data_IF_503654383609
#
_entry.id   IF_503654383609
#
_cell.length_a   1.000
_cell.length_b   1.000
_cell.length_c   1.000
_cell.angle_alpha   90.00
_cell.angle_beta   90.00
_cell.angle_gamma   90.00
#
_symmetry.space_group_name_H-M   'P 1'
#
loop_
_entity.id
_entity.type
_entity.pdbx_description
1 polymer ?
#
# COMPACT_ATOMS: atom_id res chain seq x y z
N UNK A 1 -18.83 -8.83 -27.54
CA UNK A 1 -18.80 -8.47 -26.33
C UNK A 1 -18.22 -10.16 -25.72
N UNK A 2 -17.31 -9.40 -24.94
CA UNK A 2 -16.17 -10.45 -24.38
C UNK A 2 -17.71 -11.56 -23.28
N UNK A 3 -17.68 -12.89 -23.00
CA UNK A 3 -18.33 -13.10 -21.57
C UNK A 3 -18.16 -12.56 -20.78
N UNK A 4 -17.09 -12.11 -20.20
CA UNK A 4 -16.80 -11.54 -18.90
C UNK A 4 -17.67 -9.91 -18.94
N UNK A 5 -17.34 -9.83 -19.88
CA UNK A 5 -18.50 -8.12 -20.62
C UNK A 5 -19.68 -8.28 -20.11
N UNK A 6 -20.91 -9.14 -20.45
CA UNK A 6 -22.10 -9.73 -20.61
C UNK A 6 -22.43 -9.60 -19.32
N UNK A 7 -21.55 -10.80 -18.52
CA UNK A 7 -21.45 -11.56 -16.93
C UNK A 7 -21.78 -9.94 -16.32
N UNK A 8 -20.53 -9.21 -16.18
CA UNK A 8 -20.81 -7.77 -15.78
C UNK A 8 -21.28 -7.01 -15.51
N UNK A 9 -22.24 -6.51 -16.85
CA UNK A 9 -23.16 -6.16 -16.90
C UNK A 9 -24.44 -6.42 -16.34
N UNK A 10 -25.00 -7.58 -16.96
CA UNK A 10 -25.90 -8.39 -16.00
C UNK A 10 -25.79 -7.90 -14.48
N UNK A 11 -24.56 -8.38 -13.50
CA UNK A 11 -24.30 -8.43 -11.89
C UNK A 11 -24.79 -6.52 -11.54
N UNK A 12 -23.92 -5.56 -12.62
CA UNK A 12 -24.34 -4.28 -12.35
C UNK A 12 -25.81 -3.56 -12.54
N UNK A 13 -25.89 -4.53 -13.53
CA UNK A 13 -27.65 -4.07 -13.58
C UNK A 13 -28.36 -4.05 -12.03
N UNK A 14 -28.10 -5.35 -12.01
CA UNK A 14 -29.21 -5.42 -10.51
C UNK A 14 -28.40 -5.01 -9.17
N UNK A 15 -27.32 -4.81 -9.27
CA UNK A 15 -26.56 -4.09 -8.20
C UNK A 15 -27.17 -2.86 -7.93
N UNK A 16 -26.85 -2.38 -9.11
CA UNK A 16 -27.12 -0.54 -8.84
C UNK A 16 -28.69 -0.43 -9.26
N UNK A 17 -29.08 -1.52 -9.47
CA UNK A 17 -30.76 -1.26 -10.03
C UNK A 17 -31.08 -0.31 -11.07
N UNK A 18 -30.33 -0.76 -11.65
CA UNK A 18 -30.02 0.30 -13.55
C UNK A 18 -30.46 -0.66 -14.86
N UNK A 19 -31.63 -0.85 -15.33
CA UNK A 19 -31.83 -1.68 -15.59
C UNK A 19 -31.31 -1.65 -16.98
N UNK A 20 -31.31 -0.10 -17.45
CA UNK A 20 -30.25 0.82 -18.94
C UNK A 20 -28.86 0.23 -18.46
N UNK A 21 -28.37 -0.23 -17.55
CA UNK A 21 -27.12 -0.12 -17.74
C UNK A 21 -26.29 -1.03 -18.75
N UNK A 22 -25.17 -0.24 -19.42
CA UNK A 22 -24.36 -1.12 -20.41
C UNK A 22 -22.62 -0.72 -20.00
N UNK A 23 -22.23 -1.93 -20.22
CA UNK A 23 -21.14 -2.18 -20.12
C UNK A 23 -19.95 -1.95 -21.61
N UNK A 24 -19.10 -1.15 -21.55
CA UNK A 24 -18.22 -0.86 -22.70
C UNK A 24 -16.35 -0.71 -22.11
N UNK A 25 -15.72 -0.89 -23.16
CA UNK A 25 -14.29 -0.64 -23.39
C UNK A 25 -13.57 -2.14 -22.31
N UNK A 26 -14.07 -2.49 -22.27
CA UNK A 26 -13.60 -3.97 -20.77
C UNK A 26 -12.18 -3.90 -21.60
N UNK A 27 -11.24 -3.54 -20.68
CA UNK A 27 -10.16 -3.52 -21.07
C UNK A 27 -8.91 -3.97 -19.96
N UNK A 28 -8.49 -5.67 -19.97
CA UNK A 28 -7.25 -5.72 -18.59
C UNK A 28 -6.34 -4.73 -18.43
N UNK A 29 -5.73 -4.55 -17.40
CA UNK A 29 -4.51 -3.48 -17.48
C UNK A 29 -3.82 -3.84 -16.72
N UNK A 30 -2.41 -4.51 -17.61
CA UNK A 30 -0.98 -5.06 -16.97
C UNK A 30 -0.99 -4.25 -15.92
N UNK A 31 -0.31 -5.51 -15.48
CA UNK A 31 0.51 -5.19 -14.10
C UNK A 31 -0.11 -5.21 -12.74
N UNK A 32 0.60 -5.59 -11.46
CA UNK A 32 -0.21 -6.11 -10.75
C UNK A 32 -0.22 -7.79 -10.19
N UNK A 33 0.43 -8.16 -9.41
CA UNK A 33 1.40 -9.27 -8.72
C UNK A 33 0.17 -10.10 -8.30
N UNK A 34 -0.80 -9.57 -7.38
CA UNK A 34 -2.07 -10.45 -6.92
C UNK A 34 -3.48 -9.96 -7.59
N UNK A 35 -3.66 -9.50 -8.32
CA UNK A 35 -5.26 -9.48 -8.77
C UNK A 35 -5.17 -9.04 -10.75
N UNK A 36 -6.48 -9.31 -11.20
CA UNK A 36 -6.69 -9.08 -12.26
C UNK A 36 -7.17 -8.59 -12.69
N UNK A 37 -6.47 -7.18 -12.83
CA UNK A 37 -7.24 -5.46 -12.76
C UNK A 37 -7.49 -4.89 -14.40
N UNK A 38 -8.79 -4.69 -14.60
CA UNK A 38 -9.57 -4.26 -16.10
C UNK A 38 -10.09 -2.96 -15.23
N UNK A 39 -10.00 -2.02 -16.42
CA UNK A 39 -10.82 -1.17 -16.82
C UNK A 39 -12.10 -1.18 -17.24
N UNK A 40 -12.99 -0.59 -17.65
CA UNK A 40 -14.41 -0.31 -18.53
C UNK A 40 -15.20 0.89 -18.24
N UNK A 41 -16.26 0.82 -19.01
CA UNK A 41 -16.92 2.23 -18.96
C UNK A 41 -18.50 1.88 -18.11
N UNK A 42 -19.19 2.20 -17.37
CA UNK A 42 -20.54 2.11 -16.99
C UNK A 42 -21.32 2.98 -17.09
N UNK A 43 -22.26 2.70 -18.59
CA UNK A 43 -23.19 3.98 -19.15
C UNK A 43 -25.09 3.67 -18.75
N UNK A 44 -25.08 4.43 -17.63
CA UNK A 44 -26.80 4.25 -17.19
C UNK A 44 -27.36 5.33 -16.68
N UNK A 45 -28.50 5.88 -17.40
CA UNK A 45 -29.21 6.72 -16.52
C UNK A 45 -28.61 8.32 -17.12
N UNK A 46 -28.20 8.58 -17.90
CA UNK A 46 -27.74 9.37 -18.61
C UNK A 46 -26.16 9.94 -18.04
N UNK A 47 -25.52 8.92 -17.51
CA UNK A 47 -24.46 8.90 -16.66
C UNK A 47 -23.41 8.07 -17.53
N UNK A 48 -21.96 8.51 -17.87
CA UNK A 48 -20.83 7.72 -18.46
C UNK A 48 -19.45 7.42 -17.04
N UNK A 49 -19.16 6.45 -16.73
CA UNK A 49 -18.80 6.68 -15.61
C UNK A 49 -17.51 5.36 -15.63
N UNK A 50 -16.23 5.84 -15.48
CA UNK A 50 -15.17 4.68 -15.52
C UNK A 50 -15.22 3.94 -14.21
N UNK A 51 -14.98 3.02 -14.62
CA UNK A 51 -14.79 1.68 -13.15
C UNK A 51 -13.83 0.96 -13.24
N UNK A 52 -13.26 0.53 -12.29
CA UNK A 52 -12.07 -0.21 -12.36
C UNK A 52 -12.68 -1.38 -11.59
N UNK A 53 -12.53 -3.12 -12.45
CA UNK A 53 -12.93 -4.10 -11.43
C UNK A 53 -11.39 -4.88 -11.44
N UNK A 54 -11.39 -5.17 -10.04
CA UNK A 54 -10.32 -6.09 -9.44
C UNK A 54 -10.74 -7.52 -8.95
N UNK A 55 -10.13 -8.60 -9.82
CA UNK A 55 -10.82 -9.87 -9.71
C UNK A 55 -9.77 -10.63 -9.66
N UNK A 56 -10.20 -11.84 -8.23
CA UNK A 56 -9.09 -12.64 -7.62
C UNK A 56 -8.36 -13.40 -9.30
N UNK A 57 -7.09 -13.91 -8.62
CA UNK A 57 -6.47 -14.84 -9.34
C UNK A 57 -6.74 -15.92 -9.75
N UNK A 58 -6.97 -17.28 -10.94
CA UNK A 58 -7.32 -18.39 -10.39
C UNK A 58 -6.95 -19.13 -9.16
N UNK A 59 -5.98 -19.06 -8.58
CA UNK A 59 -5.26 -19.64 -7.26
C UNK A 59 -4.74 -18.40 -6.21
N UNK A 60 -5.91 -17.41 -5.71
CA UNK A 60 -6.08 -16.91 -4.86
C UNK A 60 -6.47 -17.79 -3.93
N UNK A 61 -4.74 -17.66 -2.90
CA UNK A 61 -5.03 -18.29 -1.79
C UNK A 61 -5.68 -17.67 -0.11
N UNK A 62 -6.34 -15.86 -0.63
CA UNK A 62 -6.41 -15.49 0.72
C UNK A 62 -7.45 -14.37 0.46
N UNK A 63 -8.48 -14.97 1.22
CA UNK A 63 -10.16 -14.39 0.67
C UNK A 63 -10.00 -13.32 2.08
N UNK A 64 -9.20 -12.82 2.93
CA UNK A 64 -8.98 -11.29 4.06
C UNK A 64 -8.54 -10.36 2.86
N UNK A 65 -7.35 -10.05 2.17
CA UNK A 65 -6.88 -9.58 1.58
C UNK A 65 -7.98 -8.15 1.06
N UNK A 66 -8.81 -8.79 0.22
CA UNK A 66 -9.85 -7.96 -0.69
C UNK A 66 -10.95 -7.67 0.30
N UNK A 67 -11.18 -8.17 1.56
CA UNK A 67 -12.02 -7.49 2.00
C UNK A 67 -12.07 -6.48 2.78
N UNK A 68 -10.47 -6.18 3.10
CA UNK A 68 -9.51 -5.41 4.00
C UNK A 68 -9.93 -4.29 3.24
N UNK A 69 -8.98 -4.44 1.77
CA UNK A 69 -8.84 -3.52 0.80
C UNK A 69 -10.05 -2.87 0.60
N UNK A 70 -10.89 -3.32 0.14
CA UNK A 70 -12.27 -2.64 0.13
C UNK A 70 -12.48 -1.86 1.29
N UNK A 71 -12.78 -2.42 2.26
CA UNK A 71 -13.11 -1.69 3.87
C UNK A 71 -12.08 -0.60 3.86
N UNK A 72 -11.36 -0.55 3.45
CA UNK A 72 -10.22 0.22 3.82
C UNK A 72 -10.86 1.40 2.82
N UNK A 73 -11.07 1.25 1.75
CA UNK A 73 -11.68 2.68 0.34
C UNK A 73 -13.28 2.77 0.96
N UNK A 74 -13.81 1.80 1.30
CA UNK A 74 -15.02 2.65 2.14
C UNK A 74 -14.83 3.72 3.40
N UNK A 75 -14.07 3.31 4.13
CA UNK A 75 -13.95 4.28 5.32
C UNK A 75 -13.21 5.29 5.12
N UNK A 76 -12.41 5.10 4.19
CA UNK A 76 -11.46 6.23 3.63
C UNK A 76 -12.10 7.31 3.08
N UNK A 77 -12.84 6.76 2.14
CA UNK A 77 -13.84 7.61 1.22
C UNK A 77 -14.96 7.91 2.13
N UNK A 78 -15.46 7.41 3.39
CA UNK A 78 -16.45 8.44 3.99
C UNK A 78 -15.77 9.28 4.64
N UNK A 79 -14.71 9.38 5.29
CA UNK A 79 -13.79 10.62 5.68
C UNK A 79 -13.47 11.49 5.03
N UNK A 80 -13.50 11.30 3.41
CA UNK A 80 -13.18 12.64 2.39
C UNK A 80 -12.02 12.35 2.00
N UNK A 81 -11.18 11.57 2.05
CA UNK A 81 -10.06 11.37 1.62
C UNK A 81 -10.10 10.83 0.56
N UNK A 82 -8.64 11.70 -0.25
CA UNK A 82 -8.97 10.99 -1.81
C UNK A 82 -8.46 9.35 -2.17
N UNK A 83 -9.63 8.96 -2.09
CA UNK A 83 -9.41 7.31 -2.05
C UNK A 83 -10.66 7.06 -3.37
N UNK A 84 -10.47 6.21 -4.36
CA UNK A 84 -11.65 5.49 -4.93
C UNK A 84 -12.97 5.48 -4.50
N UNK A 85 -13.71 6.26 -5.36
CA UNK A 85 -15.17 5.33 -4.70
C UNK A 85 -15.13 4.42 -4.70
N UNK A 86 -15.41 3.50 -3.81
CA UNK A 86 -15.96 1.70 -3.81
C UNK A 86 -17.18 1.57 -3.98
N UNK A 87 -17.76 0.48 -5.38
CA UNK A 87 -19.05 0.40 -5.87
C UNK A 87 -19.49 -0.35 -5.45
N UNK A 88 -19.01 -1.99 -5.54
CA UNK A 88 -19.13 -3.01 -4.88
C UNK A 88 -18.41 -3.87 -4.60
N UNK A 89 -18.86 -4.79 -3.78
CA UNK A 89 -17.91 -6.34 -2.69
C UNK A 89 -18.39 -7.56 -3.30
N UNK A 90 -18.23 -8.44 -3.78
CA UNK A 90 -18.84 -9.59 -4.19
C UNK A 90 -17.93 -10.72 -3.82
N UNK A 91 -18.11 -11.34 -3.01
CA UNK A 91 -17.57 -12.55 -2.47
C UNK A 91 -17.96 -13.70 -2.87
N UNK A 92 -19.23 -13.74 -3.95
CA UNK A 92 -20.11 -15.24 -4.06
C UNK A 92 -19.16 -14.99 -5.89
N UNK A 93 -18.42 -16.43 -6.00
CA UNK A 93 -17.90 -16.32 -7.09
C UNK A 93 -18.49 -16.45 -8.35
N UNK A 94 -19.94 -16.46 -8.26
CA UNK A 94 -21.19 -16.93 -9.14
C UNK A 94 -21.30 -15.95 -10.04
N UNK A 95 -20.96 -14.93 -10.61
CA UNK A 95 -21.51 -13.70 -11.01
C UNK A 95 -20.21 -13.47 -11.97
N UNK A 96 -19.03 -13.44 -11.56
CA UNK A 96 -18.21 -13.54 -12.31
C UNK A 96 -16.83 -14.39 -12.12
N UNK A 97 -17.78 -15.66 -11.68
CA UNK A 97 -16.11 -16.79 -11.52
C UNK A 97 -15.35 -16.62 -10.50
N UNK A 98 -15.51 -15.93 -9.94
CA UNK A 98 -14.43 -15.46 -8.80
C UNK A 98 -14.57 -14.44 -8.32
N UNK A 99 -14.47 -14.32 -6.84
CA UNK A 99 -14.91 -12.86 -5.80
C UNK A 99 -14.08 -11.88 -6.79
N UNK A 100 -15.19 -10.81 -6.46
CA UNK A 100 -14.50 -9.53 -6.79
C UNK A 100 -14.35 -8.07 -6.17
N UNK A 101 -13.73 -6.94 -6.38
CA UNK A 101 -14.75 -5.83 -6.32
C UNK A 101 -14.60 -4.53 -7.37
N UNK A 102 -15.14 -3.64 -7.28
CA UNK A 102 -15.47 -2.47 -8.15
C UNK A 102 -15.65 -1.15 -7.21
N UNK A 103 -14.27 -0.30 -8.10
CA UNK A 103 -14.42 0.90 -7.44
C UNK A 103 -14.56 1.90 -8.89
N UNK A 104 -14.34 3.14 -8.31
CA UNK A 104 -13.85 4.43 -8.96
C UNK A 104 -12.69 3.80 -10.10
N UNK A 105 -12.87 4.52 -11.69
CA UNK A 105 -11.22 5.03 -11.85
C UNK A 105 -10.94 6.09 -11.98
N UNK A 106 -9.95 6.60 -11.41
CA UNK A 106 -9.43 7.84 -11.41
C UNK A 106 -8.71 8.40 -12.40
N UNK A 107 -9.51 9.25 -13.31
CA UNK A 107 -9.14 9.41 -15.12
C UNK A 107 -7.70 10.57 -14.77
N UNK A 108 -6.94 10.86 -15.87
CA UNK A 108 -6.67 11.50 -16.14
C UNK A 108 -5.22 11.76 -15.08
N UNK A 109 -4.91 10.78 -14.39
CA UNK A 109 -3.68 11.08 -13.31
C UNK A 109 -2.58 9.90 -13.85
N UNK A 110 -1.48 10.51 -13.22
CA UNK A 110 -0.38 9.57 -12.91
C UNK A 110 0.34 9.13 -11.44
N UNK A 111 1.15 7.99 -11.64
CA UNK A 111 1.85 7.96 -10.20
C UNK A 111 3.16 8.15 -10.62
N UNK A 112 4.03 8.63 -9.75
CA UNK A 112 5.41 8.70 -9.22
C UNK A 112 6.13 7.20 -9.89
N UNK A 113 7.15 7.79 -10.33
CA UNK A 113 7.89 6.74 -10.67
C UNK A 113 9.24 6.76 -9.92
N UNK A 114 9.40 5.65 -8.66
CA UNK A 114 10.77 5.55 -7.81
C UNK A 114 11.76 5.50 -8.88
N UNK A 115 12.04 5.42 -9.75
CA UNK A 115 13.03 5.41 -10.83
C UNK A 115 13.61 6.77 -11.37
N UNK A 116 12.08 7.54 -11.36
CA UNK A 116 12.70 9.03 -11.66
C UNK A 116 13.54 10.03 -11.09
N UNK A 117 14.70 10.57 -11.63
CA UNK A 117 15.32 11.36 -10.58
C UNK A 117 14.33 12.56 -9.69
N UNK A 118 13.42 12.66 -10.74
CA UNK A 118 12.14 13.48 -10.12
C UNK A 118 11.30 13.66 -10.89
N UNK A 119 10.17 12.93 -9.73
CA UNK A 119 8.94 12.02 -10.05
C UNK A 119 8.03 12.89 -10.79
N UNK A 120 7.86 14.09 -10.09
CA UNK A 120 6.76 15.17 -9.84
C UNK A 120 6.92 16.52 -10.52
N UNK A 121 8.45 16.75 -10.71
CA UNK A 121 8.73 17.68 -11.00
C UNK A 121 8.55 19.42 -10.44
N UNK A 122 7.83 20.32 -11.07
CA UNK A 122 7.30 21.22 -9.98
C UNK A 122 6.46 21.39 -9.45
N UNK A 123 5.92 20.29 -9.08
CA UNK A 123 4.46 20.14 -8.76
C UNK A 123 5.36 19.00 -6.78
N UNK A 124 6.37 18.90 -7.09
CA UNK A 124 6.57 18.21 -6.16
C UNK A 124 6.38 18.43 -4.74
N UNK A 125 6.69 19.53 -3.99
CA UNK A 125 6.77 20.42 -2.93
C UNK A 125 4.66 20.83 -2.60
N UNK A 126 3.59 20.84 -3.70
CA UNK A 126 1.95 20.78 -3.35
C UNK A 126 1.89 19.06 -2.96
N UNK A 127 2.43 18.18 -3.89
CA UNK A 127 1.93 16.77 -3.78
C UNK A 127 2.83 15.99 -2.35
N UNK A 128 4.24 16.94 -1.60
CA UNK A 128 5.14 16.49 -0.51
C UNK A 128 3.36 17.04 0.72
N UNK A 129 3.38 18.14 0.74
CA UNK A 129 2.14 18.61 1.51
C UNK A 129 0.83 17.58 1.52
N UNK A 130 0.56 17.71 0.56
CA UNK A 130 -0.99 16.28 0.40
C UNK A 130 -0.43 15.04 1.04
N UNK A 131 0.32 14.53 0.37
CA UNK A 131 0.84 13.07 0.87
C UNK A 131 0.79 13.18 2.32
N UNK A 132 2.17 13.77 2.92
CA UNK A 132 2.12 13.44 4.14
C UNK A 132 0.62 14.25 5.10
N UNK A 133 0.10 14.99 4.58
CA UNK A 133 -0.94 15.47 5.02
C UNK A 133 -2.48 14.43 5.37
N UNK A 134 -2.35 13.82 4.24
CA UNK A 134 -2.97 12.77 4.04
C UNK A 134 -2.63 11.28 4.70
N UNK A 135 -1.78 11.02 4.89
CA UNK A 135 -0.92 10.12 5.60
C UNK A 135 -1.48 10.41 7.03
N UNK A 136 -1.28 11.36 7.74
CA UNK A 136 -1.69 11.63 8.74
C UNK A 136 -2.73 11.92 9.46
N UNK A 137 -3.78 12.00 8.83
CA UNK A 137 -5.05 11.90 8.42
C UNK A 137 -5.68 10.76 8.54
N UNK A 138 -4.78 9.19 8.19
CA UNK A 138 -5.25 7.68 7.87
C UNK A 138 -4.61 7.86 9.88
N UNK A 139 -3.67 8.07 10.26
CA UNK A 139 -2.86 7.73 11.39
C UNK A 139 -3.48 8.30 12.22
N UNK A 140 -4.55 9.87 12.03
CA UNK A 140 -5.53 10.14 13.12
C UNK A 140 -6.53 9.66 13.05
N UNK A 141 -7.50 8.81 12.49
CA UNK A 141 -8.65 8.35 12.47
C UNK A 141 -8.15 7.13 13.69
N UNK A 142 -9.59 7.28 14.33
CA UNK A 142 -9.91 5.53 15.33
C UNK A 142 -10.49 4.67 14.36
N UNK A 143 -10.14 3.91 14.58
CA UNK A 143 -10.21 2.46 14.03
C UNK A 143 -11.65 2.08 13.78
N UNK A 144 -12.46 2.50 15.18
CA UNK A 144 -13.54 2.36 15.79
C UNK A 144 -14.88 3.03 14.65
N UNK A 145 -14.31 4.37 14.98
CA UNK A 145 -15.46 5.03 14.72
C UNK A 145 -15.20 5.08 12.81
N UNK A 146 -14.19 4.68 12.32
CA UNK A 146 -14.13 4.28 10.46
C UNK A 146 -14.74 2.89 10.87
N UNK A 147 -15.38 1.96 11.22
CA UNK A 147 -15.58 0.93 11.53
C UNK A 147 -14.32 -0.47 10.90
N UNK A 148 -13.09 -0.25 11.16
CA UNK A 148 -12.25 -1.01 11.42
C UNK A 148 -11.30 -1.63 12.10
N UNK A 149 -12.22 -1.55 13.13
CA UNK A 149 -11.33 -2.24 14.66
C UNK A 149 -10.99 -3.47 14.46
N UNK A 150 -11.96 -4.04 13.51
CA UNK A 150 -11.98 -5.67 13.43
C UNK A 150 -10.61 -6.07 12.37
N UNK A 151 -9.50 -5.28 11.92
CA UNK A 151 -8.92 -5.30 11.00
C UNK A 151 -7.35 -6.01 11.79
N UNK A 152 -6.53 -6.75 10.73
CA UNK A 152 -5.53 -7.79 11.69
C UNK A 152 -4.70 -7.19 12.46
N UNK A 153 -4.22 -7.35 13.12
CA UNK A 153 -2.79 -6.67 13.85
C UNK A 153 -2.78 -6.52 15.29
N UNK A 154 -2.08 -6.14 16.04
CA UNK A 154 -1.98 -5.88 17.41
C UNK A 154 -2.37 -4.94 17.99
N UNK A 155 -3.36 -4.84 19.08
CA UNK A 155 -3.85 -3.47 19.77
C UNK A 155 -3.58 -3.20 21.06
N UNK A 156 -2.28 -3.88 21.75
CA UNK A 156 -1.28 -3.38 22.96
C UNK A 156 -0.40 -2.66 21.89
N UNK A 157 -0.37 -1.40 22.43
CA UNK A 157 0.49 -0.06 22.47
C UNK A 157 1.86 -0.45 22.93
N UNK A 158 2.04 -1.57 23.56
CA UNK A 158 3.22 -1.57 24.39
C UNK A 158 4.01 -3.22 23.49
N UNK A 159 2.77 -3.47 22.35
CA UNK A 159 3.11 -4.79 22.08
C UNK A 159 3.65 -4.81 20.51
N UNK A 160 3.07 -4.10 19.58
CA UNK A 160 2.42 -3.63 18.49
C UNK A 160 3.71 -3.80 17.53
N UNK A 161 4.63 -2.97 17.71
CA UNK A 161 6.20 -3.10 17.17
C UNK A 161 6.91 -4.68 17.34
N UNK A 162 6.70 -5.11 18.40
CA UNK A 162 7.43 -6.76 18.31
C UNK A 162 6.13 -7.60 17.40
N UNK A 163 5.20 -7.48 17.58
CA UNK A 163 4.46 -8.15 17.02
C UNK A 163 4.50 -8.10 15.20
N UNK A 164 4.83 -6.76 14.86
CA UNK A 164 5.04 -6.96 13.51
C UNK A 164 6.69 -7.51 12.95
N UNK A 165 7.51 -6.93 14.13
CA UNK A 165 8.80 -7.65 13.95
C UNK A 165 8.89 -9.51 13.54
N UNK A 166 7.81 -9.78 14.51
CA UNK A 166 8.06 -11.01 14.72
C UNK A 166 7.06 -11.70 13.20
N UNK A 167 6.07 -10.77 12.56
CA UNK A 167 5.40 -11.67 11.62
C UNK A 167 6.14 -11.07 10.39
N UNK A 168 7.20 -10.47 10.14
CA UNK A 168 7.96 -10.25 9.16
C UNK A 168 9.32 -11.82 9.15
N UNK A 169 9.64 -11.26 10.27
CA UNK A 169 10.89 -12.74 10.86
C UNK A 169 10.20 -13.72 10.01
N UNK A 170 8.80 -14.24 10.79
CA UNK A 170 8.58 -15.78 9.99
C UNK A 170 8.36 -15.51 8.60
N UNK A 171 8.24 -14.59 7.92
CA UNK A 171 7.89 -14.48 5.93
C UNK A 171 9.46 -14.51 6.00
N UNK A 172 10.60 -14.01 6.41
CA UNK A 172 12.09 -14.50 5.91
C UNK A 172 12.39 -15.72 6.31
N UNK A 173 11.53 -16.33 7.65
CA UNK A 173 11.76 -17.65 7.72
C UNK A 173 11.58 -18.94 7.16
N UNK A 174 10.24 -18.28 6.14
CA UNK A 174 10.02 -19.44 5.32
C UNK A 174 9.84 -19.27 3.77
N UNK A 175 10.60 -17.85 3.27
CA UNK A 175 10.74 -17.44 2.31
C UNK A 175 12.47 -17.50 2.01
N UNK A 176 13.38 -17.42 3.06
CA UNK A 176 15.07 -17.60 2.27
C UNK A 176 14.51 -19.27 2.32
N UNK A 177 16.02 -18.80 0.66
CA UNK A 177 16.42 -19.66 0.05
C UNK A 177 18.12 -20.13 0.37
N UNK A 178 18.75 -18.91 0.68
CA UNK A 178 19.77 -18.19 1.19
C UNK A 178 20.45 -17.46 2.07
N UNK A 179 21.75 -17.41 2.94
CA UNK A 179 21.55 -17.17 4.14
C UNK A 179 21.62 -15.31 3.88
N UNK A 180 20.71 -14.80 4.55
CA UNK A 180 20.44 -13.44 5.00
C UNK A 180 21.33 -12.63 6.18
N UNK A 181 22.17 -12.84 6.19
CA UNK A 181 22.90 -12.40 7.82
C UNK A 181 22.37 -10.89 7.82
N UNK A 182 22.55 -9.88 6.67
CA UNK A 182 22.41 -8.10 7.20
C UNK A 182 20.48 -8.64 7.86
N UNK A 183 19.97 -9.05 7.27
CA UNK A 183 18.63 -8.92 7.60
C UNK A 183 18.17 -9.73 8.48
N UNK A 184 18.67 -11.19 9.09
CA UNK A 184 19.09 -11.71 10.51
C UNK A 184 19.16 -10.49 11.31
N UNK A 185 20.41 -9.67 10.81
CA UNK A 185 21.32 -8.68 11.95
C UNK A 185 20.52 -7.44 12.40
N UNK A 186 19.36 -7.22 11.70
CA UNK A 186 18.71 -6.51 11.78
C UNK A 186 17.52 -6.64 12.73
N UNK A 187 16.86 -7.92 12.31
CA UNK A 187 15.56 -8.62 13.39
C UNK A 187 16.45 -8.76 15.16
N UNK A 188 17.16 -9.05 15.08
CA UNK A 188 18.30 -9.20 16.58
C UNK A 188 18.16 -7.51 16.81
N UNK A 189 18.71 -6.63 16.12
CA UNK A 189 18.88 -5.46 16.87
C UNK A 189 17.29 -5.05 16.81
N UNK A 190 16.53 -5.14 16.09
CA UNK A 190 14.90 -4.01 16.41
C UNK A 190 14.31 -5.15 18.01
N UNK A 191 15.06 -6.10 18.14
CA UNK A 191 14.53 -7.37 19.20
C UNK A 191 15.25 -6.58 20.44
N UNK A 192 16.40 -6.45 20.26
CA UNK A 192 17.56 -5.80 21.83
C UNK A 192 16.77 -4.51 21.39
N UNK A 193 16.54 -3.52 21.05
CA UNK A 193 16.19 -2.00 21.16
C UNK A 193 14.94 -1.61 20.66
N UNK A 194 13.78 -2.38 21.71
CA UNK A 194 12.24 -1.91 21.25
C UNK A 194 12.21 -0.65 21.47
N UNK A 195 11.34 0.46 20.90
CA UNK A 195 11.02 1.40 20.89
C UNK A 195 10.40 1.89 22.00
N UNK A 196 10.02 2.93 22.19
CA UNK A 196 8.77 3.63 23.00
C UNK A 196 7.37 2.94 22.82
N UNK A 197 6.96 2.72 23.53
CA UNK A 197 5.25 2.01 23.36
C UNK A 197 4.83 2.99 22.05
N UNK A 198 3.53 2.55 21.40
CA UNK A 198 3.13 3.54 20.45
C UNK A 198 2.07 4.60 20.67
N UNK A 199 2.27 5.57 20.18
CA UNK A 199 1.16 6.79 20.99
C UNK A 199 -0.56 6.41 20.50
N UNK A 200 -0.77 5.03 19.81
CA UNK A 200 -2.04 5.06 19.47
C UNK A 200 -1.52 4.06 18.85
N UNK A 201 -3.06 2.86 18.45
CA UNK A 201 -3.21 2.10 17.50
C UNK A 201 -4.06 2.70 16.84
N UNK A 202 -3.99 2.68 15.19
CA UNK A 202 -4.31 3.47 13.79
C UNK A 202 -4.34 2.22 13.02
N UNK A 203 -5.40 2.24 12.21
CA UNK A 203 -5.36 2.19 10.70
C UNK A 203 -3.78 2.18 10.33
N UNK A 204 -2.96 1.06 9.62
CA UNK A 204 -1.87 1.28 9.16
C UNK A 204 -2.16 1.13 7.28
N UNK A 205 -1.77 1.81 6.45
CA UNK A 205 -1.59 1.22 5.09
C UNK A 205 -1.00 -0.03 4.96
N UNK A 206 0.36 0.39 5.42
CA UNK A 206 1.10 -1.17 5.14
C UNK A 206 1.91 -0.75 3.69
N UNK A 207 1.69 -0.33 2.59
CA UNK A 207 2.34 0.33 1.49
C UNK A 207 1.92 1.77 1.33
N UNK A 208 2.12 3.08 2.21
CA UNK A 208 2.07 3.55 1.65
C UNK A 208 3.14 4.25 1.34
N UNK A 209 3.14 4.67 0.10
CA UNK A 209 4.65 5.18 -0.60
C UNK A 209 4.74 5.82 -2.19
N UNK A 210 5.48 6.53 -2.26
CA UNK A 210 5.81 6.98 -3.59
C UNK A 210 5.19 5.17 -4.59
N UNK A 211 4.62 5.88 -5.59
CA UNK A 211 3.65 5.14 -6.55
C UNK A 211 2.43 4.15 -6.17
N UNK A 212 2.03 4.21 -5.01
CA UNK A 212 0.64 3.89 -4.42
C UNK A 212 -0.24 5.12 -4.75
N UNK A 213 -0.09 6.24 -5.01
CA UNK A 213 -0.88 7.00 -5.05
C UNK A 213 -1.18 7.96 -6.62
N UNK A 214 -2.33 8.36 -7.02
CA UNK A 214 -2.61 9.71 -8.12
C UNK A 214 -2.77 10.99 -8.26
N UNK A 215 -1.92 11.34 -9.36
CA UNK A 215 -1.85 12.91 -9.03
C UNK A 215 -2.16 13.61 -10.77
N UNK A 216 -3.00 14.45 -10.24
CA UNK A 216 -3.34 15.00 -11.31
C UNK A 216 -2.04 15.81 -12.08
N UNK A 217 -3.02 16.75 -13.28
CA UNK A 217 -1.71 17.80 -14.34
C UNK A 217 -1.50 18.66 -13.30
N UNK A 218 -2.25 19.40 -12.26
CA UNK A 218 -2.06 20.45 -11.45
C UNK A 218 -1.50 20.08 -10.34
N UNK A 219 -1.13 18.75 -9.94
CA UNK A 219 -0.32 18.49 -8.76
C UNK A 219 -1.41 18.35 -7.40
N UNK A 220 -2.55 17.83 -8.07
CA UNK A 220 -3.61 17.22 -6.52
C UNK A 220 -3.34 15.97 -6.68
N UNK A 221 -3.52 15.26 -5.16
CA UNK A 221 -3.26 13.85 -5.17
C UNK A 221 -5.03 13.68 -5.28
N UNK A 222 -5.32 13.08 -6.68
CA UNK A 222 -6.58 12.47 -6.34
C UNK A 222 -6.98 10.66 -5.87
N UNK A 223 -6.00 10.13 -5.87
CA UNK A 223 -6.35 8.74 -4.94
C UNK A 223 -5.11 8.17 -4.05
N UNK A 224 -5.45 7.88 -2.83
CA UNK A 224 -4.55 6.44 -2.33
C UNK A 224 -4.90 5.42 -2.89
N UNK A 225 -4.25 4.12 -3.50
CA UNK A 225 -4.11 3.10 -3.87
C UNK A 225 -3.55 1.97 -3.09
N UNK A 226 -3.75 0.35 -3.31
CA UNK A 226 -2.98 -0.69 -2.64
C UNK A 226 -3.29 -0.67 -1.43
N UNK A 227 -4.59 -0.44 -0.89
CA UNK A 227 -4.56 -0.82 0.65
C UNK A 227 -4.79 -2.60 1.10
N UNK A 228 -4.21 -3.35 0.62
CA UNK A 228 -4.44 -4.93 0.67
C UNK A 228 -3.48 -5.29 1.98
N UNK A 229 -2.85 -4.55 2.31
CA UNK A 229 -2.03 -4.77 3.32
C UNK A 229 -2.18 -4.24 4.54
N UNK A 230 -3.27 -3.44 4.43
CA UNK A 230 -3.80 -2.69 6.10
C UNK A 230 -4.50 -3.68 7.12
N UNK A 231 -3.43 -2.80 8.31
CA UNK A 231 -3.76 -3.66 9.44
C UNK A 231 -3.99 -2.57 10.31
N UNK A 232 -3.98 -3.10 11.36
CA UNK A 232 -3.97 -2.10 12.89
C UNK A 232 -2.58 -2.16 13.29
N UNK A 233 -2.37 -0.86 13.77
CA UNK A 233 -0.56 -0.70 13.84
C UNK A 233 -0.02 0.70 14.39
N UNK A 234 1.18 0.79 14.82
CA UNK A 234 1.66 2.30 15.28
C UNK A 234 1.45 2.62 14.00
N UNK A 235 0.98 4.16 13.58
CA UNK A 235 1.31 5.25 13.02
C UNK A 235 2.40 5.66 12.25
N UNK A 236 3.57 5.37 12.87
CA UNK A 236 4.72 5.50 13.01
C UNK A 236 5.55 4.44 11.40
N UNK A 237 4.76 3.71 11.51
CA UNK A 237 5.36 1.85 10.66
C UNK A 237 4.60 2.86 9.25
N UNK A 238 4.33 3.67 8.91
CA UNK A 238 3.44 4.02 7.56
C UNK A 238 4.92 5.53 7.23
N UNK A 239 5.01 6.14 8.02
CA UNK A 239 5.88 6.81 7.77
C UNK A 239 7.24 7.04 7.71
N UNK A 240 7.74 5.81 8.42
CA UNK A 240 8.89 4.89 8.57
C UNK A 240 9.24 3.89 6.60
N UNK A 241 8.40 3.53 6.72
CA UNK A 241 7.76 3.25 5.24
C UNK A 241 8.01 4.30 4.26
N UNK A 242 7.24 5.08 4.01
CA UNK A 242 7.25 6.29 3.41
C UNK A 242 8.43 7.38 2.99
N UNK A 243 9.22 7.17 3.92
CA UNK A 243 10.44 7.89 3.85
C UNK A 243 11.74 7.14 4.17
N UNK A 244 11.38 5.78 3.67
CA UNK A 244 12.68 4.88 3.03
C UNK A 244 13.08 5.43 1.51
N UNK A 245 14.51 5.32 1.87
CA UNK A 245 15.22 5.84 1.01
C UNK A 245 14.79 5.01 -0.67
N UNK A 246 14.39 3.44 -0.38
CA UNK A 246 14.38 2.65 -1.38
C UNK A 246 12.95 4.26 -2.76
N UNK A 247 11.92 4.36 -2.04
CA UNK A 247 10.78 5.39 -2.41
C UNK A 247 11.40 6.84 -3.04
N UNK A 248 12.99 6.81 -3.27
CA UNK A 248 13.30 8.41 -3.55
C UNK A 248 14.93 7.93 -4.17
N UNK A 249 14.92 7.02 -4.69
CA UNK A 249 16.54 6.56 -5.44
C UNK A 249 17.56 6.33 -4.77
N UNK A 250 17.45 5.88 -3.47
CA UNK A 250 18.18 6.63 -2.51
C UNK A 250 18.46 7.59 -1.51
N UNK A 251 17.90 8.89 -2.14
CA UNK A 251 17.71 10.12 -2.05
C UNK A 251 17.12 10.54 -0.37
N UNK A 252 17.84 10.27 0.32
CA UNK A 252 17.64 10.39 1.88
C UNK A 252 17.28 11.91 2.51
N UNK A 253 17.21 12.71 2.10
CA UNK A 253 17.34 14.28 2.04
C UNK A 253 15.76 14.59 1.62
N UNK A 254 15.54 13.82 0.85
CA UNK A 254 13.91 14.29 -0.22
C UNK A 254 13.49 12.81 0.16
N UNK A 255 12.30 12.33 1.25
CA UNK A 255 11.79 11.25 1.00
C UNK A 255 10.97 10.98 -0.25
N UNK A 256 10.33 10.50 -0.92
CA UNK A 256 9.40 10.13 -2.18
C UNK A 256 9.58 10.72 -3.03
N UNK A 257 10.89 11.83 -2.91
CA UNK A 257 11.28 12.86 -4.30
C UNK A 257 9.98 13.89 -4.07
N UNK A 258 9.59 13.87 -2.48
CA UNK A 258 8.99 15.41 -2.44
C UNK A 258 9.34 16.38 -1.96
N UNK A 259 9.51 16.80 -0.58
CA UNK A 259 9.97 17.20 0.53
C UNK A 259 10.62 16.99 1.50
N UNK A 260 11.99 17.77 1.75
CA UNK A 260 12.69 17.75 2.78
C UNK A 260 12.41 16.67 3.80
N UNK A 261 13.04 15.99 4.06
CA UNK A 261 13.17 14.90 5.58
C UNK A 261 12.32 15.88 6.62
N UNK A 262 12.62 16.49 7.29
CA UNK A 262 12.84 17.07 8.22
C UNK A 262 10.99 18.07 8.13
N UNK A 263 10.79 18.34 7.15
CA UNK A 263 9.26 18.96 6.60
C UNK A 263 8.65 18.05 6.56
N UNK A 264 8.74 16.95 5.63
CA UNK A 264 7.96 16.15 5.61
C UNK A 264 7.44 15.23 7.42
N UNK A 265 8.15 14.88 8.08
CA UNK A 265 8.18 14.97 9.41
C UNK A 265 7.12 16.24 10.11
N UNK A 266 7.32 17.48 9.93
CA UNK A 266 6.89 18.18 10.68
C UNK A 266 5.10 18.60 10.33
N UNK A 267 5.23 18.22 8.79
CA UNK A 267 3.36 18.00 7.98
C UNK A 267 2.79 16.82 8.85
N UNK A 268 3.43 15.88 8.61
CA UNK A 268 2.66 14.97 9.27
C UNK A 268 2.50 15.09 10.97
N UNK A 269 3.08 15.26 11.69
CA UNK A 269 3.44 15.79 13.31
C UNK A 269 2.06 16.89 13.29
N UNK A 270 2.05 17.55 12.18
CA UNK A 270 1.37 18.87 12.52
C UNK A 270 -0.53 18.89 12.05
N UNK A 271 -0.42 17.92 11.12
CA UNK A 271 -1.85 16.97 10.40
C UNK A 271 -1.81 15.52 11.69
N UNK A 272 -1.44 15.23 12.16
CA UNK A 272 -1.64 13.62 12.47
C UNK A 272 -2.10 14.28 14.53
N UNK A 273 -1.47 15.41 15.18
CA UNK A 273 -1.44 15.68 16.45
C UNK A 273 0.15 14.63 17.16
N UNK A 274 0.02 13.47 16.29
CA UNK A 274 1.45 12.34 16.52
C UNK A 274 2.72 12.88 16.81
N UNK A 275 3.42 12.61 17.39
CA UNK A 275 4.89 12.98 17.48
C UNK A 275 5.62 11.75 16.91
N UNK A 276 6.55 12.30 15.96
CA UNK A 276 7.58 11.25 15.61
C UNK A 276 8.99 11.47 16.31
N UNK A 277 8.78 10.97 17.20
CA UNK A 277 9.85 10.87 18.12
C UNK A 277 11.21 10.13 17.51
N UNK A 278 12.57 10.55 17.60
CA UNK A 278 13.33 10.31 16.69
C UNK A 278 13.95 8.77 17.09
N UNK A 279 14.13 8.14 18.04
CA UNK A 279 14.44 7.07 18.42
C UNK A 279 13.16 5.66 17.82
N UNK A 280 12.08 6.61 18.04
CA UNK A 280 10.97 5.63 17.66
C UNK A 280 10.89 5.42 16.36
N UNK A 281 10.94 7.10 15.70
CA UNK A 281 11.14 6.54 13.89
C UNK A 281 12.17 6.19 13.42
N UNK A 282 13.57 6.34 14.23
CA UNK A 282 14.38 5.45 13.79
C UNK A 282 14.44 3.99 13.56
N UNK A 283 13.83 3.69 14.75
CA UNK A 283 13.36 2.37 14.85
C UNK A 283 12.42 1.75 13.60
N UNK A 284 11.48 2.77 13.63
CA UNK A 284 10.64 2.25 12.28
C UNK A 284 11.07 2.37 11.07
N UNK A 285 12.32 3.19 10.73
CA UNK A 285 13.10 3.37 9.57
C UNK A 285 13.39 1.86 9.31
N UNK A 286 14.84 1.26 10.36
CA UNK A 286 15.20 0.01 10.59
C UNK A 286 14.06 -0.99 10.19
N UNK A 287 13.02 -1.05 10.79
CA UNK A 287 11.64 -2.41 10.42
C UNK A 287 11.20 -1.98 9.27
N UNK A 288 11.38 -0.41 8.72
CA UNK A 288 10.66 -0.29 6.96
C UNK A 288 11.84 -1.03 6.07
N UNK A 289 12.63 -1.17 6.26
CA UNK A 289 13.74 -1.60 5.98
C UNK A 289 14.11 -3.30 5.42
N UNK A 290 13.80 -3.81 7.07
CA UNK A 290 13.67 -5.09 7.17
C UNK A 290 12.53 -5.96 6.08
N UNK A 291 11.29 -4.92 6.63
CA UNK A 291 9.81 -5.04 5.80
C UNK A 291 9.72 -5.52 4.41
N UNK A 292 10.58 -4.34 3.95
CA UNK A 292 11.05 -4.23 2.65
C UNK A 292 12.20 -5.40 2.14
N UNK A 293 13.21 -5.67 2.62
CA UNK A 293 13.79 -6.80 2.36
C UNK A 293 13.05 -8.18 2.26
N UNK A 294 11.86 -7.90 3.72
CA UNK A 294 11.34 -9.55 3.82
C UNK A 294 10.41 -9.80 2.45
N UNK A 295 9.84 -8.92 1.91
CA UNK A 295 8.93 -8.39 0.64
C UNK A 295 9.87 -9.19 -0.91
N UNK A 296 11.08 -8.73 -0.23
CA UNK A 296 11.70 -8.88 -1.98
C UNK A 296 12.50 -10.45 -1.65
N UNK A 297 12.71 -10.85 -0.80
CA UNK A 297 12.92 -12.52 -0.43
C UNK A 297 11.66 -12.92 -1.01
N UNK A 298 10.55 -12.96 -0.25
CA UNK A 298 9.30 -13.59 -1.12
C UNK A 298 9.13 -13.80 -2.20
N UNK A 299 9.27 -12.50 -2.93
CA UNK A 299 9.17 -12.11 -4.39
C UNK A 299 10.42 -12.87 -5.44
N UNK A 300 11.47 -13.09 -4.88
CA UNK A 300 12.74 -13.78 -5.22
C UNK A 300 11.96 -15.60 -5.22
N UNK A 301 11.89 -15.56 -4.01
CA UNK A 301 10.91 -17.41 -3.98
C UNK A 301 9.85 -17.27 -4.96
N UNK A 302 8.87 -16.06 -4.85
CA UNK A 302 7.87 -16.94 -6.32
C UNK A 302 8.46 -17.04 -7.62
N UNK A 303 9.24 -15.78 -8.07
CA UNK A 303 9.92 -16.52 -8.99
C UNK A 303 10.69 -17.23 -9.42
N UNK A 304 11.50 -17.39 -8.94
CA UNK A 304 12.25 -19.31 -8.45
C UNK A 304 11.56 -19.98 -8.82
N UNK A 305 10.53 -20.33 -7.62
CA UNK A 305 9.74 -21.22 -7.94
C UNK A 305 8.63 -21.18 -9.20
N UNK A 306 8.70 -20.10 -10.25
CA UNK A 306 7.47 -20.11 -11.27
C UNK A 306 5.95 -20.22 -11.11
N UNK A 307 5.77 -19.86 -9.64
CA UNK A 307 4.42 -19.57 -9.35
C UNK A 307 4.08 -17.97 -9.81
N UNK A 308 4.93 -17.18 -9.85
CA UNK A 308 4.48 -15.37 -10.25
C UNK A 308 5.82 -15.25 -11.23
N UNK A 309 5.83 -15.55 -12.54
CA UNK A 309 6.95 -15.14 -13.69
C UNK A 309 7.09 -13.97 -14.34
N UNK A 310 6.44 -12.74 -13.28
CA UNK A 310 6.59 -11.30 -13.69
C UNK A 310 8.05 -11.05 -13.50
N UNK A 311 8.64 -10.49 -14.28
CA UNK A 311 10.15 -9.88 -14.50
C UNK A 311 9.99 -8.69 -13.10
N UNK A 312 9.64 -8.59 -12.90
CA UNK A 312 9.58 -7.62 -11.77
C UNK A 312 9.73 -8.51 -10.33
N UNK A 313 9.34 -9.70 -9.52
CA UNK A 313 9.39 -10.51 -8.93
C UNK A 313 10.80 -10.67 -9.04
N UNK A 314 11.61 -11.23 -10.31
CA UNK A 314 12.59 -10.98 -10.08
C UNK A 314 14.00 -9.97 -10.00
N UNK A 315 13.47 -9.00 -10.70
CA UNK A 315 14.23 -7.63 -10.55
C UNK A 315 14.61 -7.23 -8.92
N UNK A 316 13.05 -7.05 -7.96
CA UNK A 316 12.82 -6.67 -6.94
C UNK A 316 13.43 -7.89 -5.62
N UNK A 317 13.61 -8.92 -6.38
CA UNK A 317 14.93 -9.90 -5.60
C UNK A 317 16.13 -9.50 -5.55
N UNK A 318 16.31 -8.86 -7.00
CA UNK A 318 17.90 -8.70 -6.73
C UNK A 318 18.20 -7.72 -6.56
N UNK A 319 17.66 -6.42 -7.14
CA UNK A 319 17.93 -5.07 -7.02
C UNK A 319 17.66 -4.22 -5.65
N UNK A 320 15.99 -4.61 -5.67
CA UNK A 320 15.58 -3.95 -4.66
C UNK A 320 15.93 -4.53 -2.93
N UNK A 321 15.99 -5.63 -2.97
CA UNK A 321 17.03 -6.77 -1.80
C UNK A 321 18.58 -6.28 -1.52
N UNK A 322 19.06 -6.16 -2.27
CA UNK A 322 20.88 -5.30 -2.47
C UNK A 322 20.68 -4.00 -2.22
N UNK A 323 19.83 -3.16 -1.97
CA UNK A 323 19.47 -2.12 -1.47
C UNK A 323 18.74 -2.02 -0.55
N UNK A 324 18.09 -2.45 -0.21
CA UNK A 324 17.52 -2.84 1.92
C UNK A 324 18.85 -3.58 2.63
N UNK A 325 19.56 -4.27 1.68
CA UNK A 325 20.85 -5.04 2.29
C UNK A 325 22.09 -3.89 2.83
N UNK A 326 22.08 -2.85 1.80
CA UNK A 326 22.65 -1.72 2.10
C UNK A 326 22.50 -1.08 2.68
N UNK A 327 20.83 -0.18 2.95
CA UNK A 327 20.34 0.53 4.22
C UNK A 327 20.65 -0.03 5.25
N UNK A 328 20.27 -1.30 5.42
CA UNK A 328 20.56 -2.19 6.96
C UNK A 328 21.58 -1.73 7.77
N UNK A 329 22.70 -1.99 6.54
CA UNK A 329 24.38 -2.30 7.03
C UNK A 329 24.51 -1.10 7.21
N UNK A 330 24.04 0.15 6.52
CA UNK A 330 24.50 1.19 6.80
C UNK A 330 23.85 1.99 8.12
N UNK A 331 22.71 1.63 8.06
CA UNK A 331 21.94 2.10 9.76
C UNK A 331 22.26 1.37 11.23
N UNK A 332 22.44 0.07 10.67
CA UNK A 332 23.13 -0.91 12.05
C UNK A 332 24.35 -0.56 12.26
N UNK A 333 25.34 -0.13 11.10
CA UNK A 333 26.99 0.39 11.04
C UNK A 333 27.17 1.56 11.63
N UNK A 334 26.08 2.68 11.89
CA UNK A 334 26.24 4.07 12.05
C UNK A 334 26.33 3.93 13.81
N UNK A 335 27.05 4.07 14.42
CA UNK A 335 27.10 4.28 16.31
C UNK A 335 25.89 5.47 16.27
N UNK A 336 24.93 4.69 17.62
CA UNK A 336 24.58 5.56 17.90
C UNK A 336 24.97 6.41 18.62
#
# INVERSE_FOLDING_TARGET
MSELSTRLEAYLRHKLDAPDLTVADLARIPGGASRETYRFRARYGGKDRGLILRRDPPASLIETERTTEYRAYEAFHGLGLPVPEPIALELDPRPLERPFFIMEEIENCTTGSIMAPDPFGPHREKIGQQFYTVMARIAAADPRDVGLSDFEGETDIHAVAMHEVARWEKVVEEDEREPQPIVRAAIRWLKRNPPPPAQKISVVHGDYRTGNFLVDNDGNIRAVLDWEMSHLGDPLEDLGWAIDPLWSGGNVAMPGGMLPRDEAIRVWEKASGLKAEPKALHWWEIFASLKGAAIWISAAREYAEGRNTDPINAFSGWYCLAFHNKVLADRLGARA
#
